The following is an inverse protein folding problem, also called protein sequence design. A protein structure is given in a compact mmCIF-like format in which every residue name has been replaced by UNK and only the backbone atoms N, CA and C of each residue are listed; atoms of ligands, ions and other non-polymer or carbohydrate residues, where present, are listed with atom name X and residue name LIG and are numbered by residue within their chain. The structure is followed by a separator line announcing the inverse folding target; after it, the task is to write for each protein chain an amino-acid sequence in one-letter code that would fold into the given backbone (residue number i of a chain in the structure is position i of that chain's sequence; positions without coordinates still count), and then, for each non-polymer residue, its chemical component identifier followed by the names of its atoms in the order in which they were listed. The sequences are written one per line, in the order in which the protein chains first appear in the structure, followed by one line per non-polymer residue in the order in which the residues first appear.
data_IF_136670950342
#
_entry.id   IF_136670950342
#
_cell.length_a   1.000
_cell.length_b   1.000
_cell.length_c   1.000
_cell.angle_alpha   90.00
_cell.angle_beta   90.00
_cell.angle_gamma   90.00
#
_symmetry.space_group_name_H-M   'P 1'
#
loop_
_entity.id
_entity.type
_entity.pdbx_description
1 polymer ?
#
# COMPACT_ATOMS: atom_id res chain seq x y z
N UNK A 1 -21.60 -1.17 11.47
CA UNK A 1 -20.31 -1.86 10.92
C UNK A 1 -20.53 -2.02 9.25
N UNK A 2 -21.50 -2.24 8.50
CA UNK A 2 -21.50 -1.90 7.26
C UNK A 2 -21.50 -0.59 6.53
N UNK A 3 -21.42 -0.09 7.42
CA UNK A 3 -20.68 1.58 6.63
C UNK A 3 -19.52 2.18 6.77
N UNK A 4 -18.80 1.24 7.14
CA UNK A 4 -17.06 1.46 7.39
C UNK A 4 -16.73 0.33 6.01
N UNK A 5 -17.33 -0.91 5.95
CA UNK A 5 -16.94 -1.33 5.03
C UNK A 5 -17.66 -0.95 3.35
N UNK A 6 -18.61 -0.24 3.43
CA UNK A 6 -18.91 0.37 2.28
C UNK A 6 -18.52 1.64 1.88
N UNK A 7 -17.74 2.57 2.80
CA UNK A 7 -16.57 3.53 2.78
C UNK A 7 -15.07 3.15 2.22
N UNK A 8 -14.80 1.92 3.04
CA UNK A 8 -13.63 1.23 2.57
C UNK A 8 -13.24 0.68 0.81
N UNK A 9 -14.66 0.19 0.60
CA UNK A 9 -14.86 0.01 -1.08
C UNK A 9 -15.11 0.80 -2.08
N UNK A 10 -15.42 1.73 -1.27
CA UNK A 10 -15.99 2.92 -2.48
C UNK A 10 -14.10 3.97 -2.63
N UNK A 11 -13.27 4.01 -1.71
CA UNK A 11 -12.44 4.82 -1.82
C UNK A 11 -11.23 3.69 -2.57
N UNK A 12 -11.32 2.66 -2.90
CA UNK A 12 -10.27 1.44 -2.77
C UNK A 12 -10.58 1.24 -4.59
N UNK A 13 -11.64 1.43 -5.15
CA UNK A 13 -12.34 1.75 -6.75
C UNK A 13 -11.15 2.73 -7.56
N UNK A 14 -11.46 4.13 -7.28
CA UNK A 14 -11.03 5.09 -7.63
C UNK A 14 -9.35 5.22 -7.60
N UNK A 15 -9.14 5.45 -6.63
CA UNK A 15 -7.64 5.50 -6.51
C UNK A 15 -6.92 3.75 -7.21
N UNK A 16 -7.17 2.79 -7.22
CA UNK A 16 -6.49 1.99 -7.62
C UNK A 16 -6.55 2.04 -9.45
N UNK A 17 -7.99 2.39 -9.91
CA UNK A 17 -7.99 1.97 -11.69
C UNK A 17 -7.34 3.18 -12.31
N UNK A 18 -7.63 4.72 -11.65
CA UNK A 18 -7.21 5.42 -12.37
C UNK A 18 -5.39 5.99 -13.00
N UNK A 19 -4.87 5.73 -12.32
CA UNK A 19 -3.07 6.09 -12.43
C UNK A 19 -2.58 5.14 -13.26
N UNK A 20 -2.28 3.92 -13.08
CA UNK A 20 -2.07 3.05 -14.18
C UNK A 20 -2.38 3.38 -15.69
N UNK A 21 -3.48 3.34 -16.03
CA UNK A 21 -3.83 3.80 -17.63
C UNK A 21 -3.60 5.46 -17.82
N UNK A 22 -3.90 6.33 -16.82
CA UNK A 22 -3.34 7.75 -17.32
C UNK A 22 -1.77 8.02 -17.31
N UNK A 23 -1.00 7.33 -16.97
CA UNK A 23 0.85 6.94 -17.08
C UNK A 23 0.88 6.02 -17.97
N UNK A 24 0.43 5.03 -18.84
CA UNK A 24 0.30 4.23 -19.50
C UNK A 24 0.49 4.76 -20.85
N UNK A 25 -0.58 5.63 -21.20
CA UNK A 25 -0.60 6.54 -22.39
C UNK A 25 0.08 7.70 -22.57
N UNK A 26 1.25 8.33 -21.99
CA UNK A 26 1.56 9.24 -21.59
C UNK A 26 3.42 8.91 -21.74
N UNK A 27 3.40 8.18 -21.09
CA UNK A 27 5.12 7.98 -21.22
C UNK A 27 5.13 6.67 -21.66
N UNK A 28 6.14 6.65 -23.05
CA UNK A 28 6.70 5.37 -23.68
C UNK A 28 7.89 4.93 -22.74
N UNK A 29 7.87 4.83 -21.98
CA UNK A 29 9.38 4.41 -20.70
C UNK A 29 9.69 3.25 -20.39
N UNK A 30 11.11 2.51 -20.46
CA UNK A 30 11.71 1.33 -20.62
C UNK A 30 10.64 0.69 -19.33
N UNK A 31 10.54 -0.65 -19.39
CA UNK A 31 9.69 -1.41 -18.46
C UNK A 31 10.32 -1.62 -17.56
N UNK A 32 11.32 -1.95 -17.14
CA UNK A 32 11.99 -1.86 -15.91
C UNK A 32 12.47 -0.93 -14.98
N UNK A 33 12.44 0.68 -15.88
CA UNK A 33 13.01 1.69 -14.92
C UNK A 33 12.40 2.16 -14.35
N UNK A 34 10.72 2.79 -15.26
CA UNK A 34 9.40 3.02 -15.29
C UNK A 34 9.09 2.11 -13.65
N UNK A 35 8.92 1.06 -13.52
CA UNK A 35 8.00 0.18 -12.09
C UNK A 35 9.23 0.90 -11.28
N UNK A 36 10.29 0.99 -11.27
CA UNK A 36 10.98 1.01 -10.06
C UNK A 36 11.05 2.86 -9.85
N UNK A 37 11.03 3.78 -10.69
CA UNK A 37 10.44 5.25 -10.19
C UNK A 37 9.18 5.46 -9.90
N UNK A 38 8.35 4.75 -10.02
CA UNK A 38 6.67 4.54 -9.44
C UNK A 38 6.67 4.33 -8.42
N UNK A 39 7.29 3.06 -8.41
CA UNK A 39 7.54 2.80 -6.87
C UNK A 39 8.30 3.65 -5.76
N UNK A 40 9.30 4.06 -6.22
CA UNK A 40 10.09 5.31 -5.36
C UNK A 40 9.20 6.40 -4.90
N UNK A 41 8.42 7.02 -6.33
CA UNK A 41 7.57 7.95 -6.03
C UNK A 41 6.08 7.40 -4.93
N UNK A 42 5.68 6.47 -5.71
CA UNK A 42 4.91 6.12 -4.71
C UNK A 42 5.49 6.04 -2.82
N UNK A 43 5.93 5.65 -2.75
CA UNK A 43 7.17 5.22 -1.52
C UNK A 43 7.18 6.43 -1.11
N UNK A 44 7.79 7.56 -1.53
CA UNK A 44 7.98 9.01 -1.23
C UNK A 44 6.81 9.67 -1.05
N UNK A 45 6.46 9.74 -1.82
CA UNK A 45 4.46 10.21 -1.14
C UNK A 45 3.72 9.88 -0.36
N UNK A 46 3.72 8.60 -0.26
CA UNK A 46 3.00 7.90 1.01
C UNK A 46 4.07 8.36 2.15
N UNK A 47 5.21 8.54 2.32
CA UNK A 47 6.06 8.91 3.51
C UNK A 47 5.86 10.10 3.31
N UNK A 48 6.03 11.13 2.83
CA UNK A 48 5.78 12.82 3.00
C UNK A 48 4.00 12.46 3.77
N UNK A 49 3.35 12.41 3.14
CA UNK A 49 1.83 12.49 2.92
C UNK A 49 1.23 11.79 4.57
N UNK A 50 1.51 10.27 4.87
CA UNK A 50 1.52 9.70 5.82
C UNK A 50 2.34 9.86 6.86
N UNK A 51 3.82 10.46 7.14
CA UNK A 51 4.51 10.62 8.12
C UNK A 51 4.62 12.28 8.37
N UNK A 52 5.91 12.94 7.45
CA UNK A 52 6.12 13.93 7.24
C UNK A 52 4.81 15.00 7.88
N UNK A 53 3.93 15.07 6.68
CA UNK A 53 2.69 16.08 7.03
C UNK A 53 1.92 16.18 8.20
N UNK A 54 1.67 14.67 8.93
CA UNK A 54 1.00 14.43 9.65
C UNK A 54 1.66 14.68 11.19
N UNK A 55 3.04 14.31 11.01
CA UNK A 55 3.80 14.86 12.06
C UNK A 55 4.10 16.31 13.00
N UNK A 56 4.14 16.73 11.36
CA UNK A 56 4.22 18.24 11.50
C UNK A 56 2.96 19.04 12.34
N UNK A 57 1.63 18.45 11.85
CA UNK A 57 -0.03 18.97 12.74
C UNK A 57 0.54 18.11 14.20
N UNK A 58 1.22 17.12 14.26
CA UNK A 58 1.07 16.56 15.78
C UNK A 58 2.18 17.19 16.80
N UNK A 59 2.86 17.89 15.69
CA UNK A 59 3.81 18.66 16.62
C UNK A 59 3.87 20.29 17.13
N UNK A 60 2.66 20.88 15.85
CA UNK A 60 1.68 21.95 16.60
C UNK A 60 0.73 21.44 17.69
N UNK A 61 0.32 20.61 17.76
CA UNK A 61 -1.29 20.09 18.46
C UNK A 61 -0.66 19.82 19.88
N UNK A 62 0.17 18.89 19.92
CA UNK A 62 0.76 18.87 21.11
C UNK A 62 2.22 19.23 21.53
N UNK A 63 2.18 20.33 22.46
CA UNK A 63 3.29 20.99 23.09
C UNK A 63 4.23 20.31 24.15
N UNK A 64 4.45 19.26 24.14
CA UNK A 64 5.11 18.12 24.94
C UNK A 64 5.91 16.95 24.01
N UNK A 65 5.16 17.17 23.13
CA UNK A 65 5.94 15.72 21.93
C UNK A 65 7.10 17.02 20.65
N UNK A 66 8.12 16.87 20.81
CA UNK A 66 9.04 16.81 19.92
C UNK A 66 8.68 16.71 18.46
N UNK A 67 9.16 17.05 17.48
CA UNK A 67 9.07 16.70 16.18
C UNK A 67 9.56 15.05 16.13
N UNK A 68 10.41 14.64 16.54
CA UNK A 68 10.94 13.28 16.79
C UNK A 68 9.66 12.34 16.86
N UNK A 69 9.55 12.64 18.22
CA UNK A 69 8.36 12.08 19.17
C UNK A 69 7.23 11.73 17.91
N UNK A 70 6.68 12.91 17.63
CA UNK A 70 6.14 12.94 16.30
C UNK A 70 5.90 11.76 15.34
N UNK A 71 7.29 12.07 14.41
CA UNK A 71 7.34 10.94 13.85
C UNK A 71 7.42 9.55 13.73
N UNK A 72 8.19 8.98 15.18
CA UNK A 72 7.89 8.36 15.66
C UNK A 72 6.36 7.85 16.17
N UNK A 73 5.65 8.61 16.41
CA UNK A 73 4.51 8.22 17.01
C UNK A 73 3.72 7.63 15.42
N UNK A 74 4.07 8.60 13.99
CA UNK A 74 3.32 8.18 12.98
C UNK A 74 3.32 7.05 12.33
N UNK A 75 4.95 6.74 12.68
CA UNK A 75 5.75 5.23 12.23
C UNK A 75 5.08 3.80 13.04
N UNK A 76 5.49 4.07 14.30
CA UNK A 76 5.31 2.71 14.75
C UNK A 76 3.52 2.60 14.57
N UNK A 77 2.82 3.52 14.84
CA UNK A 77 1.35 3.23 14.04
C UNK A 77 0.73 2.86 12.91
N UNK A 78 1.81 3.18 11.81
CA UNK A 78 1.87 2.56 10.47
C UNK A 78 2.33 1.68 10.64
N UNK A 79 3.16 1.48 10.78
CA UNK A 79 3.81 -0.14 10.82
C UNK A 79 2.91 -1.26 12.30
N UNK A 80 2.04 -0.51 12.63
CA UNK A 80 1.24 -1.36 13.71
C UNK A 80 2.14 -1.66 14.75
N UNK A 81 3.01 -1.31 15.03
CA UNK A 81 3.66 -1.94 16.35
C UNK A 81 2.69 -1.12 17.43
N UNK A 82 2.55 -0.27 17.56
CA UNK A 82 1.54 0.28 18.04
C UNK A 82 2.25 0.48 20.14
N UNK A 83 3.35 0.61 20.56
CA UNK A 83 3.61 0.93 21.72
C UNK A 83 2.77 1.08 23.10
N UNK A 84 2.00 2.54 22.35
CA UNK A 84 0.98 3.29 23.35
C UNK A 84 1.86 4.33 23.98
N UNK A 85 2.83 4.18 24.11
CA UNK A 85 4.09 5.20 24.99
C UNK A 85 3.57 6.54 24.50
N UNK A 86 3.39 6.86 23.63
CA UNK A 86 3.04 8.44 22.86
C UNK A 86 1.19 8.33 22.46
N UNK A 87 0.56 8.88 23.19
CA UNK A 87 -1.03 8.97 23.13
C UNK A 87 -1.32 10.11 22.74
N UNK A 88 -1.75 10.82 21.10
CA UNK A 88 -2.50 11.98 21.16
C UNK A 88 -3.67 12.02 21.98
N UNK A 89 -3.69 13.63 22.78
CA UNK A 89 -5.06 14.25 23.40
C UNK A 89 -4.84 13.62 24.95
N UNK A 90 -3.97 12.87 25.62
CA UNK A 90 -3.44 12.12 26.83
C UNK A 90 -4.00 13.86 27.84
N UNK A 91 -3.74 14.82 27.75
CA UNK A 91 -3.69 15.74 28.49
C UNK A 91 -5.62 15.98 28.60
N UNK A 92 -5.86 16.20 30.05
CA UNK A 92 -6.89 16.21 30.11
C UNK A 92 -8.45 17.69 30.00
N UNK A 93 -7.66 18.38 29.39
CA UNK A 93 -7.83 20.34 29.12
C UNK A 93 -7.65 20.93 27.87
N UNK A 94 -8.59 19.98 27.12
CA UNK A 94 -8.70 20.50 25.00
C UNK A 94 -10.48 19.91 25.48
N UNK A 95 -10.82 21.36 24.67
CA UNK A 95 -12.06 21.28 24.63
C UNK A 95 -12.95 20.22 23.41
N UNK A 96 -11.71 20.22 22.58
CA UNK A 96 -12.10 18.96 21.34
C UNK A 96 -11.62 17.55 21.35
N UNK A 97 -11.07 17.36 22.81
CA UNK A 97 -9.95 16.28 23.11
C UNK A 97 -10.95 14.60 22.02
N UNK A 98 -12.60 14.90 22.49
CA UNK A 98 -13.28 13.61 21.46
C UNK A 98 -13.04 13.56 19.65
N UNK A 99 -13.40 14.94 19.51
CA UNK A 99 -12.91 14.84 18.04
C UNK A 99 -11.59 14.43 17.51
N UNK A 100 -10.57 15.37 17.93
CA UNK A 100 -9.22 14.49 17.91
C UNK A 100 -8.84 13.53 18.19
N UNK A 101 -8.99 12.42 18.65
CA UNK A 101 -9.27 11.17 19.23
C UNK A 101 -10.33 10.15 18.22
N UNK A 102 -11.13 10.81 17.38
CA UNK A 102 -11.77 10.62 15.97
C UNK A 102 -10.92 10.53 15.06
N UNK A 103 -10.50 11.74 14.76
CA UNK A 103 -9.10 12.06 13.96
C UNK A 103 -7.93 11.59 13.87
N UNK A 104 -7.64 11.13 14.52
CA UNK A 104 -6.42 9.99 14.91
C UNK A 104 -6.85 8.79 14.21
N UNK A 105 -7.92 8.09 14.87
CA UNK A 105 -8.55 6.92 14.65
C UNK A 105 -8.54 7.11 12.73
N UNK A 106 -9.19 7.86 12.18
CA UNK A 106 -9.26 7.61 11.01
C UNK A 106 -8.53 8.24 10.38
N UNK A 107 -7.15 8.67 10.71
CA UNK A 107 -5.85 8.86 10.06
C UNK A 107 -5.30 7.44 10.11
N UNK A 108 -5.14 6.70 11.16
CA UNK A 108 -4.61 5.73 11.18
C UNK A 108 -5.49 4.72 10.53
N UNK A 109 -6.37 4.56 10.25
CA UNK A 109 -7.19 3.37 9.29
C UNK A 109 -7.05 4.04 8.01
N UNK A 110 -7.06 4.88 7.81
CA UNK A 110 -6.37 5.73 6.27
C UNK A 110 -5.19 5.41 5.88
N UNK A 111 -4.35 5.47 7.30
CA UNK A 111 -2.56 5.32 7.07
C UNK A 111 -2.45 3.58 6.90
N UNK A 112 -2.87 2.56 7.56
CA UNK A 112 -2.59 1.32 7.48
C UNK A 112 -3.29 1.17 6.08
N UNK A 113 -4.76 1.38 5.43
CA UNK A 113 -4.99 1.02 4.18
C UNK A 113 -3.86 1.62 2.73
N UNK A 114 -3.55 2.84 2.91
CA UNK A 114 -2.49 3.72 2.48
C UNK A 114 -1.29 2.37 2.05
N UNK A 115 -0.61 2.33 3.14
CA UNK A 115 -0.03 1.13 3.78
C UNK A 115 0.56 0.06 2.53
N UNK A 116 -1.15 -0.73 3.27
CA UNK A 116 -0.92 -2.32 2.34
C UNK A 116 -1.40 -2.55 1.14
N UNK A 117 -2.08 -0.98 0.33
CA UNK A 117 -2.07 -0.64 -1.34
C UNK A 117 -0.66 -0.43 -1.71
N UNK A 118 0.19 0.09 -0.47
CA UNK A 118 1.98 0.28 -1.02
C UNK A 118 2.58 -1.32 -1.34
N UNK A 119 2.31 -1.91 -0.36
CA UNK A 119 2.61 -3.76 -0.31
C UNK A 119 2.15 -4.00 -1.02
N UNK A 120 0.89 -4.55 -1.27
CA UNK A 120 0.07 -4.64 -2.75
C UNK A 120 1.15 -4.42 -4.14
N UNK A 121 1.17 -2.92 -4.29
CA UNK A 121 1.55 -2.66 -5.90
C UNK A 121 3.17 -3.29 -6.09
N UNK A 122 3.77 -3.11 -4.59
CA UNK A 122 5.29 -3.99 -4.56
C UNK A 122 5.23 -5.76 -5.04
N UNK A 123 3.96 -6.72 -3.90
CA UNK A 123 4.13 -7.62 -4.33
C UNK A 123 3.94 -7.79 -6.00
N UNK A 124 3.05 -7.20 -6.09
CA UNK A 124 2.62 -7.02 -8.16
C UNK A 124 3.64 -7.08 -8.96
N UNK A 125 4.78 -6.32 -8.43
CA UNK A 125 5.57 -5.66 -9.11
C UNK A 125 6.76 -6.97 -9.01
N UNK A 126 6.71 -7.80 -7.68
CA UNK A 126 7.46 -8.72 -7.45
C UNK A 126 7.51 -9.71 -8.18
N UNK A 127 6.21 -10.61 -8.19
CA UNK A 127 5.74 -11.59 -9.15
C UNK A 127 6.14 -11.49 -10.69
N UNK A 128 5.92 -10.37 -11.19
CA UNK A 128 6.37 -10.00 -12.54
C UNK A 128 8.38 -10.03 -12.78
N UNK A 129 8.59 -9.87 -11.49
CA UNK A 129 9.92 -10.47 -11.62
C UNK A 129 10.02 -11.83 -11.01
N UNK A 130 9.46 -12.62 -10.70
CA UNK A 130 9.65 -13.81 -9.74
C UNK A 130 8.50 -14.75 -10.45
N UNK A 131 9.49 -15.58 -11.08
CA UNK A 131 9.20 -17.04 -11.98
C UNK A 131 8.47 -16.76 -12.95
N UNK A 132 9.38 -16.90 -14.53
CA UNK A 132 8.97 -17.50 -15.62
C UNK A 132 9.04 -19.30 -15.19
N UNK A 133 7.88 -20.09 -14.67
CA UNK A 133 8.44 -21.42 -14.07
C UNK A 133 7.39 -22.53 -14.14
N UNK A 134 5.85 -21.58 -13.75
CA UNK A 134 4.61 -22.82 -13.79
C UNK A 134 4.00 -22.56 -15.41
N UNK A 135 4.82 -23.08 -16.56
CA UNK A 135 4.23 -23.28 -17.52
C UNK A 135 4.08 -24.57 -17.37
N UNK A 136 3.05 -25.01 -16.74
CA UNK A 136 2.88 -26.64 -16.89
C UNK A 136 2.98 -26.90 -18.54
N UNK A 137 3.79 -27.63 -18.92
CA UNK A 137 4.05 -28.33 -20.18
C UNK A 137 2.41 -29.27 -20.93
N UNK A 138 2.32 -28.55 -21.70
CA UNK A 138 1.24 -28.81 -22.08
C UNK A 138 1.32 -30.30 -22.95
N UNK A 139 0.20 -31.47 -22.62
CA UNK A 139 0.64 -32.56 -23.21
C UNK A 139 0.42 -32.56 -24.50
N UNK A 140 1.89 -32.99 -24.88
CA UNK A 140 1.87 -32.87 -26.40
C UNK A 140 1.33 -33.62 -27.15
N UNK A 141 0.38 -33.31 -28.27
CA UNK A 141 -0.17 -34.15 -29.56
C UNK A 141 1.08 -34.90 -30.36
N UNK A 142 0.82 -36.03 -30.17
CA UNK A 142 1.76 -37.33 -30.91
C UNK A 142 1.67 -38.58 -30.46
N UNK A 143 1.21 -39.86 -30.73
CA UNK A 143 0.49 -40.00 -31.95
C UNK A 143 -0.16 -41.07 -31.86
N UNK A 144 -1.41 -41.22 -32.64
CA UNK A 144 -2.27 -42.10 -33.13
C UNK A 144 -1.63 -42.25 -34.86
N UNK A 145 -1.04 -43.85 -34.72
CA UNK A 145 -0.91 -44.08 -36.25
C UNK A 145 0.85 -44.47 -36.24
N UNK A 146 1.07 -45.98 -36.03
CA UNK A 146 1.97 -46.46 -37.23
C UNK A 146 2.37 -47.39 -36.82
N UNK A 147 1.27 -48.89 -36.31
CA UNK A 147 1.21 -50.03 -36.01
C UNK A 147 1.08 -50.69 -37.88
N UNK A 148 1.86 -50.38 -38.83
CA UNK A 148 2.25 -51.15 -39.51
C UNK A 148 3.66 -50.83 -40.22
N UNK A 149 4.33 -52.30 -39.94
CA UNK A 149 4.90 -53.16 -40.92
C UNK A 149 6.16 -53.45 -40.48
N UNK A 150 5.70 -55.20 -40.04
CA UNK A 150 6.87 -56.40 -41.03
C UNK A 150 7.57 -56.95 -40.28
N UNK A 151 7.36 -58.36 -39.11
CA UNK A 151 8.06 -58.88 -39.26
C UNK A 151 7.05 -60.51 -38.89
N UNK A 152 7.22 -61.49 -39.69
CA UNK A 152 7.33 -63.05 -39.32
C UNK A 152 6.27 -63.62 -40.15
#
# INVERSE_FOLDING_TARGET
MFLLATTARHLAGPLTHRPRAYLQARWGYSRRGAARAHLLGLLSLTLALLVLLPAAAFYLLEPTWSYLDAIYFCVISLCTVGFGDLVPARQARQPLRQLYQVGVAVYLLLGVTGVLLLAQTFHQVAELHGVPGTATPAPAPGGADSDEEGAG
#
